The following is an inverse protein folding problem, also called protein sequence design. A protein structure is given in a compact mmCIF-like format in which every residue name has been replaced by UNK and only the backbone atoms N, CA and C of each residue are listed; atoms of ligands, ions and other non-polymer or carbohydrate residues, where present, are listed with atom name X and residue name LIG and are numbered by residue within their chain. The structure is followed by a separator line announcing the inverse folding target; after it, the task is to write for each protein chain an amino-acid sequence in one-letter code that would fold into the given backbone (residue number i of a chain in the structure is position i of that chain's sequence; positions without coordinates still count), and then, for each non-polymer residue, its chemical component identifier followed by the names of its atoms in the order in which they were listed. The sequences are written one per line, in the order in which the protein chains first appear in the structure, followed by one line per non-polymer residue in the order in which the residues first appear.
data_IF_037457278207
#
_entry.id   IF_037457278207
#
_cell.length_a   1.000
_cell.length_b   1.000
_cell.length_c   1.000
_cell.angle_alpha   90.00
_cell.angle_beta   90.00
_cell.angle_gamma   90.00
#
_symmetry.space_group_name_H-M   'P 1'
#
loop_
_entity.id
_entity.type
_entity.pdbx_description
1 polymer ?
#
# COMPACT_ATOMS: atom_id res chain seq x y z
N UNK A 1 5.05 -7.42 1.66
CA UNK A 1 3.46 -7.08 2.27
C UNK A 1 2.58 -7.94 1.33
N UNK A 2 1.89 -8.61 1.57
CA UNK A 2 1.18 -9.50 0.45
C UNK A 2 -0.06 -8.15 0.27
N UNK A 3 -0.46 -7.83 -0.94
CA UNK A 3 -1.20 -7.21 -1.06
C UNK A 3 -2.52 -6.85 -0.74
N UNK A 4 -3.31 -8.11 -1.04
CA UNK A 4 -4.44 -8.21 0.00
C UNK A 4 -4.67 -7.69 1.24
N UNK A 5 -3.85 -7.51 2.26
CA UNK A 5 -3.69 -6.78 3.44
C UNK A 5 -3.37 -5.44 3.33
N UNK A 6 -3.48 -5.09 2.51
CA UNK A 6 -3.77 -3.54 1.94
C UNK A 6 -4.21 -3.05 1.72
N UNK A 7 -4.84 -1.60 2.22
CA UNK A 7 -6.31 -1.01 1.78
C UNK A 7 -5.74 0.41 1.90
N UNK A 8 -6.56 0.39 0.37
CA UNK A 8 -6.31 1.36 -0.38
C UNK A 8 -7.39 2.55 -0.16
N UNK A 9 -6.99 4.22 -0.02
CA UNK A 9 -7.89 5.00 0.48
C UNK A 9 -8.11 6.14 -0.66
N UNK A 10 -7.32 5.96 -1.62
CA UNK A 10 -7.25 6.26 -3.03
C UNK A 10 -7.78 5.90 -3.87
N UNK A 11 -8.72 6.08 -5.19
CA UNK A 11 -9.42 5.64 -5.88
C UNK A 11 -10.62 6.00 -6.55
N UNK A 12 -11.03 5.43 -7.72
CA UNK A 12 -12.14 5.46 -8.40
C UNK A 12 -13.60 5.23 -7.86
N UNK A 13 -13.37 4.20 -7.01
CA UNK A 13 -14.57 3.57 -6.33
C UNK A 13 -15.36 4.72 -5.28
N UNK A 14 -16.71 4.41 -5.41
CA UNK A 14 -17.31 5.34 -4.11
C UNK A 14 -16.67 5.05 -2.70
N UNK A 15 -16.69 5.83 -2.08
CA UNK A 15 -16.58 6.69 -0.39
C UNK A 15 -14.88 6.15 -0.65
N UNK A 16 -14.09 5.98 -1.66
CA UNK A 16 -12.60 6.58 -1.64
C UNK A 16 -12.49 7.57 -0.55
N UNK A 17 -11.67 8.11 0.45
CA UNK A 17 -11.28 9.28 1.34
C UNK A 17 -10.86 10.48 0.26
N UNK A 18 -9.84 9.54 -0.29
CA UNK A 18 -9.67 10.37 -2.00
C UNK A 18 -10.04 10.35 -3.41
N UNK A 19 -11.02 10.87 -3.38
CA UNK A 19 -11.86 10.06 -5.19
C UNK A 19 -11.07 10.58 -6.04
N UNK A 20 -10.84 9.84 -6.62
CA UNK A 20 -10.10 10.04 -8.47
C UNK A 20 -11.11 9.46 -9.72
N UNK A 21 -11.53 10.69 -10.57
CA UNK A 21 -12.34 9.97 -11.57
C UNK A 21 -11.67 9.11 -12.44
N UNK A 22 -12.64 7.88 -12.52
CA UNK A 22 -12.19 6.72 -13.12
C UNK A 22 -11.44 6.91 -14.64
N UNK A 23 -11.67 7.73 -15.68
CA UNK A 23 -10.58 7.84 -16.29
C UNK A 23 -9.17 8.36 -16.20
N UNK A 24 -9.14 9.27 -14.90
CA UNK A 24 -7.97 9.76 -14.67
C UNK A 24 -7.61 8.77 -13.90
N UNK A 25 -8.16 8.04 -13.08
CA UNK A 25 -7.22 6.82 -12.72
C UNK A 25 -6.81 5.75 -13.46
N UNK A 26 -6.98 4.92 -14.09
CA UNK A 26 -6.84 4.24 -15.23
C UNK A 26 -5.86 4.25 -15.77
N UNK A 27 -5.85 5.64 -16.69
CA UNK A 27 -4.64 6.30 -16.95
C UNK A 27 -3.60 6.29 -16.65
N UNK A 28 -3.55 6.81 -15.44
CA UNK A 28 -2.59 6.67 -14.03
C UNK A 28 -2.07 5.62 -13.84
N UNK A 29 -2.79 4.76 -13.58
CA UNK A 29 -2.15 3.06 -13.53
C UNK A 29 -1.61 2.51 -14.63
N UNK A 30 -2.12 2.79 -16.25
CA UNK A 30 -2.05 2.15 -16.89
C UNK A 30 -0.40 2.60 -17.28
N UNK A 31 -0.30 3.80 -17.21
CA UNK A 31 1.04 4.78 -17.40
C UNK A 31 1.96 3.68 -16.48
N UNK A 32 1.87 3.94 -15.28
CA UNK A 32 2.74 3.69 -14.08
C UNK A 32 3.11 2.18 -14.50
N UNK A 33 1.54 0.90 -14.50
CA UNK A 33 2.04 -0.59 -15.27
C UNK A 33 3.39 -0.34 -16.42
N UNK A 34 2.69 -0.05 -17.53
CA UNK A 34 3.67 0.28 -18.45
C UNK A 34 5.38 0.18 -18.17
N UNK A 35 5.42 1.25 -17.59
CA UNK A 35 6.61 1.48 -17.07
C UNK A 35 7.28 1.00 -15.96
N UNK A 36 6.25 -0.15 -15.22
CA UNK A 36 7.27 -0.79 -14.40
C UNK A 36 7.65 -2.17 -15.01
N UNK A 37 8.94 -2.41 -14.66
CA UNK A 37 9.82 -3.57 -15.34
C UNK A 37 10.13 -4.53 -13.80
N UNK A 38 10.22 -4.26 -12.96
CA UNK A 38 10.66 -5.10 -12.05
C UNK A 38 9.99 -3.93 -10.72
N UNK A 39 9.81 -5.23 -9.85
CA UNK A 39 9.14 -5.26 -8.31
C UNK A 39 10.35 -4.52 -7.14
N UNK A 40 11.34 -4.81 -7.22
CA UNK A 40 12.80 -4.88 -6.56
C UNK A 40 13.08 -3.72 -6.49
N UNK A 41 13.11 -2.74 -7.74
CA UNK A 41 13.17 -1.44 -8.24
C UNK A 41 12.17 -0.71 -7.71
N UNK A 42 11.35 -0.54 -6.93
CA UNK A 42 10.41 -0.09 -7.04
C UNK A 42 10.36 0.63 -5.60
N UNK A 43 9.95 2.02 -5.58
CA UNK A 43 9.93 2.75 -4.07
C UNK A 43 8.91 1.95 -3.16
N UNK A 44 9.18 1.90 -1.90
CA UNK A 44 8.29 0.92 -0.95
C UNK A 44 6.96 2.15 -0.57
N UNK A 45 6.00 1.14 -0.87
CA UNK A 45 4.07 2.22 -0.41
C UNK A 45 4.78 2.51 0.87
N UNK A 46 3.94 3.83 1.45
CA UNK A 46 3.64 4.05 2.76
C UNK A 46 2.65 3.69 3.38
N UNK A 47 2.56 3.15 4.22
CA UNK A 47 1.44 2.40 4.55
C UNK A 47 1.72 2.41 6.11
N UNK A 48 0.42 3.49 6.83
CA UNK A 48 -0.18 3.52 8.27
C UNK A 48 -0.45 2.28 8.95
N UNK A 49 -0.55 1.55 10.05
CA UNK A 49 -0.92 0.97 11.22
C UNK A 49 -2.08 1.84 11.48
N UNK A 50 -3.11 1.97 11.39
CA UNK A 50 -4.37 2.67 11.66
C UNK A 50 -5.88 1.49 12.16
N UNK A 51 -6.10 1.53 13.47
CA UNK A 51 -7.58 0.48 14.16
C UNK A 51 -7.24 -0.69 14.00
N UNK A 52 -6.05 -1.59 13.48
CA UNK A 52 -6.02 -3.01 12.81
C UNK A 52 -5.64 -2.93 11.81
N UNK A 53 -5.92 -2.29 10.83
CA UNK A 53 -5.78 -2.21 9.41
C UNK A 53 -4.45 -1.56 8.84
N UNK A 54 -4.17 -1.86 7.58
CA UNK A 54 -2.88 -1.46 7.29
C UNK A 54 -3.31 -0.40 5.38
N UNK A 55 -3.29 1.03 6.16
CA UNK A 55 -3.87 1.84 4.80
C UNK A 55 -2.57 2.29 4.26
N UNK A 56 -3.28 2.26 3.48
CA UNK A 56 -1.73 3.21 2.01
C UNK A 56 -2.16 4.62 2.17
N UNK A 57 -0.88 5.07 2.82
CA UNK A 57 -1.36 6.62 2.60
C UNK A 57 -0.36 7.11 1.35
N UNK A 58 0.60 6.02 1.07
CA UNK A 58 1.08 6.85 -0.37
C UNK A 58 1.87 5.71 -1.37
N UNK A 59 1.31 6.08 -2.54
CA UNK A 59 1.56 5.18 -3.27
C UNK A 59 0.43 4.14 -3.56
N UNK A 60 -0.64 4.70 -4.03
CA UNK A 60 -1.85 4.04 -4.26
C UNK A 60 -2.17 3.71 -5.32
N UNK A 61 -1.84 4.44 -6.54
CA UNK A 61 -2.12 4.10 -8.01
C UNK A 61 -0.76 3.18 -8.28
N UNK A 62 0.46 3.40 -7.36
CA UNK A 62 1.55 2.27 -7.84
C UNK A 62 0.82 0.97 -7.21
N UNK A 63 0.45 0.79 -6.19
CA UNK A 63 -0.19 -0.72 -5.43
C UNK A 63 -1.08 -1.05 -6.76
N UNK A 64 -1.84 -0.43 -7.93
CA UNK A 64 -2.84 -0.52 -8.30
C UNK A 64 -2.43 -0.95 -10.08
N UNK A 65 -1.09 -0.54 -9.72
CA UNK A 65 0.03 -0.72 -10.78
C UNK A 65 0.41 -2.35 -10.83
N UNK A 66 0.80 -2.37 -9.58
CA UNK A 66 1.72 -3.24 -9.15
C UNK A 66 0.49 -5.01 -9.30
N UNK A 67 -0.89 -4.81 -8.41
CA UNK A 67 -1.64 -5.68 -9.25
C UNK A 67 -1.85 -5.78 -10.06
N UNK A 68 -2.63 -4.54 -11.18
CA UNK A 68 -2.09 -4.92 -12.86
C UNK A 68 -1.14 -5.76 -13.88
N UNK A 69 0.10 -5.77 -12.93
CA UNK A 69 0.83 -6.64 -13.47
C UNK A 69 1.17 -7.91 -13.10
N UNK A 70 0.20 -8.77 -12.07
CA UNK A 70 0.23 -9.85 -11.61
C UNK A 70 1.22 -9.81 -10.72
N UNK A 71 1.75 -9.11 -9.63
CA UNK A 71 2.62 -9.36 -8.67
C UNK A 71 1.57 -9.18 -7.21
N UNK A 72 1.70 -9.91 -6.52
CA UNK A 72 1.16 -10.34 -5.33
C UNK A 72 1.44 -9.89 -3.79
N UNK A 73 2.52 -9.30 -4.17
CA UNK A 73 3.65 -8.71 -3.03
C UNK A 73 4.14 -7.31 -3.40
N UNK A 74 4.50 -6.49 -2.32
CA UNK A 74 5.51 -5.19 -2.96
C UNK A 74 6.11 -5.17 -0.88
N UNK A 75 6.45 -3.97 -1.56
CA UNK A 75 7.83 -3.39 -0.25
C UNK A 75 7.07 -2.73 0.32
N UNK A 76 6.97 -1.83 1.62
CA UNK A 76 6.35 -1.17 2.24
C UNK A 76 7.24 -0.46 3.27
N UNK A 77 7.04 0.85 3.64
CA UNK A 77 7.46 1.70 5.04
C UNK A 77 6.32 1.31 5.86
N UNK A 78 6.66 0.75 6.69
CA UNK A 78 5.40 0.78 7.77
C UNK A 78 5.38 1.96 8.83
N UNK A 79 4.19 2.95 8.85
CA UNK A 79 4.38 4.09 9.83
C UNK A 79 3.41 3.67 11.01
N UNK A 80 3.62 3.71 11.84
CA UNK A 80 2.94 3.83 13.45
C UNK A 80 2.80 5.06 14.16
N UNK A 81 1.79 5.86 15.01
CA UNK A 81 1.34 7.10 15.30
C UNK A 81 1.79 6.85 16.86
N UNK A 82 1.78 5.85 17.69
CA UNK A 82 2.01 5.18 18.99
C UNK A 82 2.95 4.05 18.94
N UNK A 83 3.67 4.13 20.25
CA UNK A 83 4.41 2.82 20.87
C UNK A 83 3.28 1.46 20.84
N UNK A 84 2.51 1.94 20.75
CA UNK A 84 0.61 0.63 20.89
C UNK A 84 0.75 0.56 19.57
N UNK A 85 0.46 0.92 18.89
CA UNK A 85 0.40 1.14 17.19
C UNK A 85 1.12 -0.06 16.85
N UNK A 86 2.43 0.24 16.86
CA UNK A 86 3.83 -0.51 16.62
C UNK A 86 4.00 -1.78 17.11
N UNK A 87 3.57 -2.12 18.61
CA UNK A 87 3.21 -3.09 18.77
C UNK A 87 2.18 -4.30 18.39
N UNK A 88 1.00 -3.61 17.90
CA UNK A 88 -0.08 -3.84 17.62
C UNK A 88 0.17 -4.53 16.30
N UNK A 89 0.97 -3.92 15.27
CA UNK A 89 1.75 -3.78 14.12
C UNK A 89 2.52 -5.18 13.79
N UNK A 90 3.46 -5.33 15.05
CA UNK A 90 4.58 -6.13 14.89
C UNK A 90 3.90 -7.39 15.38
N UNK A 91 2.84 -7.19 16.39
CA UNK A 91 2.11 -8.70 16.30
C UNK A 91 0.97 -9.22 15.66
N UNK A 92 0.75 -8.32 15.00
CA UNK A 92 -0.11 -8.07 13.62
C UNK A 92 0.58 -8.98 12.42
N UNK A 93 1.54 -8.86 12.51
CA UNK A 93 2.86 -9.08 11.41
C UNK A 93 3.80 -9.72 11.15
N UNK A 94 3.78 -10.46 12.60
CA UNK A 94 4.43 -11.52 13.14
C UNK A 94 6.26 -10.91 13.09
N UNK A 95 6.62 -9.32 13.34
CA UNK A 95 7.61 -9.37 13.12
C UNK A 95 8.17 -9.24 14.70
N UNK A 96 9.34 -9.59 14.60
CA UNK A 96 9.85 -9.26 16.25
C UNK A 96 10.63 -7.45 16.12
N UNK A 97 10.17 -7.07 16.86
CA UNK A 97 10.64 -5.73 17.13
C UNK A 97 11.81 -5.37 18.28
N UNK A 98 12.18 -6.62 18.70
CA UNK A 98 12.67 -6.62 20.44
C UNK A 98 14.43 -6.63 20.55
N UNK A 99 14.62 -7.47 18.77
CA UNK A 99 16.37 -7.04 18.77
C UNK A 99 16.63 -5.82 18.41
N UNK A 100 17.28 -5.29 19.40
CA UNK A 100 18.22 -4.32 18.47
C UNK A 100 19.06 -4.41 18.20
#
# INVERSE_FOLDING_TARGET
MPIERLERCCGPEDGMAYHVPADIWQRRVDQLAEALENLESLPPLIVEWCEGRLMIRDGNHRCAAIIRKGWTSCFIVLWCNSSVDQRQAAASLNIDITRR
#
